data_IF_363875829839
#
_entry.id   IF_363875829839
#
_cell.length_a   1.000
_cell.length_b   1.000
_cell.length_c   1.000
_cell.angle_alpha   90.00
_cell.angle_beta   90.00
_cell.angle_gamma   90.00
#
_symmetry.space_group_name_H-M   'P 1'
#
loop_
_entity.id
_entity.type
_entity.pdbx_description
1 polymer ?
#
# COMPACT_ATOMS: atom_id res chain seq x y z
N UNK A 1 -8.08 11.60 0.95
CA UNK A 1 -9.31 10.81 1.43
C UNK A 1 -9.24 10.86 2.94
N UNK A 2 -8.32 10.55 3.95
CA UNK A 2 -7.85 10.99 5.27
C UNK A 2 -8.02 12.08 5.90
N UNK A 3 -7.77 13.16 5.35
CA UNK A 3 -8.08 14.65 5.41
C UNK A 3 -9.78 14.62 5.61
N UNK A 4 -10.24 14.32 4.97
CA UNK A 4 -11.75 14.41 4.36
C UNK A 4 -12.44 14.19 5.77
N UNK A 5 -12.26 12.59 6.02
CA UNK A 5 -12.35 11.85 6.97
C UNK A 5 -12.62 12.51 8.22
N UNK A 6 -11.21 12.76 8.49
CA UNK A 6 -10.95 13.98 9.65
C UNK A 6 -12.15 14.70 10.12
N UNK A 7 -11.85 15.89 8.78
CA UNK A 7 -12.51 16.46 8.91
C UNK A 7 -14.17 16.73 9.37
N UNK A 8 -14.82 15.50 8.80
CA UNK A 8 -15.80 14.81 9.23
C UNK A 8 -16.25 13.97 10.13
N UNK A 9 -14.91 14.51 11.51
CA UNK A 9 -15.40 13.96 12.54
C UNK A 9 -14.50 12.37 13.27
N UNK A 10 -14.04 11.70 12.06
CA UNK A 10 -13.84 10.30 12.00
C UNK A 10 -12.76 10.10 13.02
N UNK A 11 -12.58 9.07 14.01
CA UNK A 11 -11.37 8.63 14.75
C UNK A 11 -10.64 8.42 13.99
N UNK A 12 -9.04 8.37 14.80
CA UNK A 12 -8.30 7.98 13.58
C UNK A 12 -7.88 6.68 13.82
N UNK A 13 -8.60 5.79 14.45
CA UNK A 13 -8.91 4.40 14.18
C UNK A 13 -9.86 4.32 13.24
N UNK A 14 -10.90 4.50 12.74
CA UNK A 14 -11.93 4.58 12.09
C UNK A 14 -10.84 5.12 10.60
N UNK A 15 -10.39 6.27 10.48
CA UNK A 15 -9.41 6.39 9.23
C UNK A 15 -8.26 5.62 8.91
N UNK A 16 -8.00 4.90 9.69
CA UNK A 16 -6.82 3.61 9.67
C UNK A 16 -7.79 2.37 8.91
N UNK A 17 -8.88 2.13 10.12
CA UNK A 17 -9.65 0.72 9.49
C UNK A 17 -10.15 0.81 7.81
N UNK A 18 -11.19 2.28 7.44
CA UNK A 18 -11.51 2.59 6.36
C UNK A 18 -10.10 2.69 5.09
N UNK A 19 -9.57 2.97 5.48
CA UNK A 19 -8.58 3.71 4.54
C UNK A 19 -7.13 2.56 4.21
N UNK A 20 -7.02 1.81 5.03
CA UNK A 20 -5.68 1.23 4.72
C UNK A 20 -6.69 -0.68 5.52
N UNK A 21 -6.84 -0.85 6.57
CA UNK A 21 -7.22 -2.14 6.92
C UNK A 21 -8.09 -3.26 5.94
N UNK A 22 -9.45 -2.10 5.68
CA UNK A 22 -10.38 -3.11 4.50
C UNK A 22 -10.09 -3.35 3.41
N UNK A 23 -9.10 -2.11 2.95
CA UNK A 23 -8.69 -2.46 1.48
C UNK A 23 -7.91 -3.64 1.75
N UNK A 24 -6.82 -3.62 2.54
CA UNK A 24 -5.69 -4.85 2.64
C UNK A 24 -6.86 -6.22 3.12
N UNK A 25 -7.87 -6.27 3.26
CA UNK A 25 -8.52 -7.57 3.92
C UNK A 25 -9.34 -7.25 2.49
N UNK A 26 -10.12 -6.69 1.72
CA UNK A 26 -10.52 -7.11 0.83
C UNK A 26 -9.56 -7.82 -0.61
N UNK A 27 -8.30 -7.26 -0.70
CA UNK A 27 -7.91 -7.31 -1.60
C UNK A 27 -7.17 -9.17 -1.34
N UNK A 28 -6.69 -9.56 0.17
CA UNK A 28 -6.61 -10.43 0.49
C UNK A 28 -7.41 -11.86 0.14
N UNK A 29 -8.98 -11.27 0.39
CA UNK A 29 -9.81 -12.38 0.06
C UNK A 29 -10.03 -12.50 -1.75
N UNK A 30 -10.02 -11.63 -2.23
CA UNK A 30 -10.66 -11.57 -3.43
C UNK A 30 -9.64 -12.05 -4.66
N UNK A 31 -8.08 -11.67 -4.18
CA UNK A 31 -7.11 -11.65 -4.89
C UNK A 31 -7.41 -13.47 -5.26
N UNK A 32 -7.32 -14.49 -4.60
CA UNK A 32 -7.31 -15.51 -4.90
C UNK A 32 -8.65 -16.52 -5.41
N UNK A 33 -9.59 -15.75 -5.36
CA UNK A 33 -11.28 -16.02 -5.82
C UNK A 33 -10.96 -15.47 -7.75
N UNK A 34 -10.42 -14.15 -7.80
CA UNK A 34 -10.25 -13.65 -8.73
C UNK A 34 -9.31 -14.15 -10.00
N UNK A 35 -8.49 -14.71 -9.45
CA UNK A 35 -7.34 -15.20 -10.01
C UNK A 35 -7.83 -16.81 -10.53
N UNK A 36 -8.59 -17.33 -9.53
CA UNK A 36 -9.40 -18.52 -9.95
C UNK A 36 -10.48 -18.91 -11.10
N UNK A 37 -11.25 -17.70 -11.10
CA UNK A 37 -12.22 -17.92 -11.97
C UNK A 37 -11.96 -16.88 -13.29
N UNK A 38 -11.24 -16.56 -13.41
CA UNK A 38 -10.31 -15.30 -14.15
C UNK A 38 -9.27 -16.55 -15.33
N UNK A 39 -8.99 -17.33 -14.39
CA UNK A 39 -7.69 -18.42 -15.29
C UNK A 39 -8.24 -19.29 -15.90
N UNK A 40 -10.31 -19.70 -15.54
CA UNK A 40 -10.94 -20.44 -16.23
C UNK A 40 -11.67 -20.32 -17.59
N UNK A 41 -11.72 -18.82 -17.18
CA UNK A 41 -12.49 -18.33 -18.35
C UNK A 41 -12.42 -18.62 -19.75
N UNK A 42 -12.84 -18.48 -20.26
CA UNK A 42 -12.79 -18.32 -22.22
C UNK A 42 -13.18 -17.97 -22.89
N UNK A 43 -13.49 -16.79 -23.44
CA UNK A 43 -14.47 -15.86 -24.08
C UNK A 43 -13.88 -15.04 -25.49
N UNK A 44 -14.97 -15.05 -25.94
CA UNK A 44 -14.35 -14.58 -27.24
C UNK A 44 -13.37 -12.96 -27.00
N UNK A 45 -13.27 -12.76 -26.66
CA UNK A 45 -12.09 -11.51 -26.56
C UNK A 45 -11.11 -11.66 -25.31
N UNK A 46 -10.90 -12.89 -25.04
CA UNK A 46 -10.16 -13.65 -24.42
C UNK A 46 -10.83 -13.33 -22.56
N UNK A 47 -9.62 -14.08 -21.58
CA UNK A 47 -9.73 -14.35 -20.43
C UNK A 47 -9.76 -13.50 -18.93
N UNK A 48 -9.34 -12.20 -19.40
CA UNK A 48 -9.20 -11.42 -18.64
C UNK A 48 -10.05 -9.99 -18.76
N UNK A 49 -10.21 -9.70 -20.27
CA UNK A 49 -10.33 -8.35 -20.83
C UNK A 49 -12.26 -8.92 -20.50
N UNK A 50 -13.09 -9.59 -20.35
CA UNK A 50 -14.39 -9.43 -20.23
C UNK A 50 -14.56 -8.98 -19.24
N UNK A 51 -13.47 -9.29 -17.77
CA UNK A 51 -13.90 -8.91 -16.97
C UNK A 51 -13.46 -7.77 -16.20
N UNK A 52 -12.23 -7.40 -16.88
CA UNK A 52 -11.93 -5.76 -16.79
C UNK A 52 -12.75 -4.58 -17.07
N UNK A 53 -13.65 -5.18 -18.28
CA UNK A 53 -14.95 -4.28 -19.42
C UNK A 53 -15.96 -4.56 -18.59
N UNK A 54 -16.23 -5.21 -18.09
CA UNK A 54 -17.44 -5.19 -16.58
C UNK A 54 -16.88 -4.53 -15.33
N UNK A 55 -15.55 -4.83 -14.66
CA UNK A 55 -15.89 -4.18 -13.41
C UNK A 55 -15.16 -2.81 -13.30
N UNK A 56 -14.40 -2.21 -14.37
CA UNK A 56 -14.10 -1.28 -14.81
C UNK A 56 -14.72 0.03 -14.36
N UNK A 57 -16.32 0.32 -15.01
CA UNK A 57 -16.85 0.86 -14.67
C UNK A 57 -17.70 1.36 -13.15
N UNK A 58 -17.72 -0.10 -12.46
CA UNK A 58 -18.27 0.57 -11.03
C UNK A 58 -16.89 0.98 -10.73
N UNK A 59 -15.81 0.94 -10.47
CA UNK A 59 -14.35 2.02 -10.20
C UNK A 59 -14.76 3.15 -9.94
N UNK A 60 -15.16 3.87 -11.60
CA UNK A 60 -15.29 4.96 -11.55
C UNK A 60 -17.17 5.20 -11.11
N UNK A 61 -17.92 4.83 -10.81
CA UNK A 61 -19.02 4.75 -10.20
C UNK A 61 -18.83 5.19 -8.58
N UNK A 62 -18.09 4.47 -8.35
CA UNK A 62 -17.93 4.73 -7.30
C UNK A 62 -16.88 6.09 -6.82
N UNK A 63 -16.06 6.11 -7.42
CA UNK A 63 -15.49 7.09 -7.14
C UNK A 63 -15.94 8.44 -7.28
N UNK A 64 -17.05 8.64 -8.07
CA UNK A 64 -18.17 9.76 -8.75
C UNK A 64 -19.27 9.82 -7.13
N UNK A 65 -19.64 8.35 -6.66
CA UNK A 65 -20.57 8.37 -5.47
C UNK A 65 -19.39 9.37 -4.37
N UNK A 66 -18.16 8.76 -3.87
CA UNK A 66 -17.83 9.28 -3.31
C UNK A 66 -17.40 11.16 -2.89
N UNK A 67 -17.05 11.30 -4.23
CA UNK A 67 -16.96 12.72 -4.89
C UNK A 67 -18.05 13.55 -4.49
N UNK A 68 -19.42 12.86 -4.33
CA UNK A 68 -20.73 13.48 -4.33
C UNK A 68 -21.40 13.02 -3.34
N UNK A 69 -20.68 12.28 -2.61
CA UNK A 69 -21.37 12.16 -0.43
C UNK A 69 -21.86 12.80 0.05
N UNK A 70 -21.19 14.34 0.23
CA UNK A 70 -22.13 15.78 0.42
C UNK A 70 -23.46 15.84 0.68
N UNK A 71 -23.45 15.40 -1.20
CA UNK A 71 -24.80 16.00 -2.00
C UNK A 71 -25.60 14.95 -1.96
N UNK A 72 -25.15 13.40 -1.72
CA UNK A 72 -26.20 12.66 -0.74
C UNK A 72 -26.74 12.64 0.52
N UNK A 73 -25.82 12.91 0.86
CA UNK A 73 -25.65 13.04 2.48
C UNK A 73 -27.08 15.01 3.03
N UNK A 74 -26.83 15.27 1.79
CA UNK A 74 -27.76 16.64 2.13
C UNK A 74 -29.26 16.21 1.49
N UNK A 75 -29.25 15.68 0.15
CA UNK A 75 -30.49 15.38 -0.02
C UNK A 75 -31.32 14.37 0.41
N UNK A 76 -30.64 13.40 1.70
CA UNK A 76 -31.33 12.52 3.01
C UNK A 76 -31.39 13.02 4.09
N UNK A 77 -30.99 13.93 4.41
CA UNK A 77 -31.11 14.34 5.80
C UNK A 77 -32.10 15.97 5.61
N UNK A 78 -32.34 16.53 4.25
CA UNK A 78 -33.27 17.28 3.64
C UNK A 78 -32.75 18.66 4.47
N UNK A 79 -33.70 19.06 4.70
CA UNK A 79 -33.98 20.78 5.62
C UNK A 79 -33.20 20.69 7.15
N UNK A 80 -33.46 19.59 7.93
CA UNK A 80 -33.69 19.68 9.29
C UNK A 80 -32.10 18.54 9.54
N UNK A 81 -31.28 18.83 8.28
CA UNK A 81 -29.87 18.49 8.48
C UNK A 81 -29.56 17.06 9.48
N UNK A 82 -30.98 16.52 9.69
CA UNK A 82 -30.87 15.27 10.49
C UNK A 82 -31.49 14.17 9.64
N UNK A 83 -30.55 12.91 9.65
CA UNK A 83 -31.53 11.85 8.90
C UNK A 83 -31.95 10.79 9.99
N UNK A 84 -32.96 10.55 10.18
CA UNK A 84 -33.98 9.29 11.16
C UNK A 84 -34.04 8.47 10.33
N UNK A 85 -33.61 6.88 10.92
CA UNK A 85 -33.52 6.33 10.91
C UNK A 85 -33.68 4.93 11.94
N UNK A 86 -35.03 4.04 11.87
CA UNK A 86 -35.04 3.32 13.45
C UNK A 86 -35.18 3.68 14.67
N UNK A 87 -35.23 5.25 14.86
CA UNK A 87 -35.17 6.07 16.07
C UNK A 87 -34.08 6.64 16.26
N UNK A 88 -32.79 6.33 15.72
CA UNK A 88 -31.40 6.88 15.53
C UNK A 88 -31.62 8.15 14.99
N UNK A 89 -31.31 9.18 15.39
CA UNK A 89 -30.67 10.83 14.74
C UNK A 89 -29.69 10.72 14.41
N UNK A 90 -28.94 10.83 13.47
CA UNK A 90 -28.03 10.69 12.44
C UNK A 90 -27.22 12.14 11.69
N UNK A 91 -26.85 13.05 12.48
CA UNK A 91 -25.98 14.65 11.89
C UNK A 91 -25.72 14.15 10.38
N UNK A 92 -25.59 15.43 10.00
CA UNK A 92 -25.21 15.04 8.39
C UNK A 92 -23.84 14.60 8.09
N UNK A 93 -22.81 15.55 8.80
CA UNK A 93 -21.04 15.01 8.58
C UNK A 93 -21.32 13.27 9.31
N UNK A 94 -21.87 13.04 9.86
CA UNK A 94 -22.20 11.38 10.36
C UNK A 94 -22.89 10.66 9.17
N UNK A 95 -23.53 11.20 8.64
CA UNK A 95 -24.27 10.58 7.14
C UNK A 95 -23.59 10.37 5.99
N UNK A 96 -22.68 11.73 6.18
CA UNK A 96 -21.32 12.02 4.82
C UNK A 96 -20.48 10.83 4.84
N UNK A 97 -20.19 10.80 6.48
CA UNK A 97 -18.95 9.62 6.76
C UNK A 97 -19.28 8.18 6.47
N UNK A 98 -20.66 8.40 7.18
CA UNK A 98 -21.03 6.60 6.59
C UNK A 98 -21.06 6.57 4.82
N UNK A 99 -21.61 7.46 4.51
CA UNK A 99 -21.71 7.14 2.72
C UNK A 99 -20.30 6.93 2.09
N UNK A 100 -19.38 8.01 2.56
CA UNK A 100 -17.79 7.98 2.33
C UNK A 100 -17.87 6.69 2.38
N UNK A 101 -17.44 6.20 3.91
CA UNK A 101 -17.66 4.88 4.32
C UNK A 101 -17.73 3.81 3.23
N UNK A 102 -19.12 3.49 3.00
CA UNK A 102 -19.30 2.83 2.19
C UNK A 102 -19.50 2.73 0.75
N UNK A 103 -19.00 3.74 0.01
CA UNK A 103 -18.61 4.07 -1.29
C UNK A 103 -17.05 3.81 -1.62
N UNK A 104 -16.22 3.77 -0.65
CA UNK A 104 -14.82 3.54 -0.94
C UNK A 104 -14.55 1.94 -0.38
N UNK A 105 -15.71 1.02 0.32
CA UNK A 105 -15.22 -0.02 -0.05
C UNK A 105 -16.09 -0.70 -1.00
N UNK A 106 -17.08 -0.37 -1.76
CA UNK A 106 -17.15 -0.52 -2.85
C UNK A 106 -16.16 -0.04 -4.07
N UNK A 107 -15.54 0.95 -3.46
CA UNK A 107 -14.06 1.42 -4.72
C UNK A 107 -13.35 0.45 -4.42
N UNK A 108 -12.94 0.07 -3.11
CA UNK A 108 -11.89 -0.96 -2.76
C UNK A 108 -12.13 -2.67 -3.20
N UNK A 109 -13.10 -2.65 -3.28
CA UNK A 109 -13.62 -4.26 -3.74
C UNK A 109 -13.33 -4.07 -5.53
N UNK A 110 -14.04 -2.85 -5.75
CA UNK A 110 -13.81 -2.97 -7.43
C UNK A 110 -12.34 -2.65 -7.51
N UNK A 111 -11.91 -1.85 -7.58
CA UNK A 111 -10.64 -1.45 -7.75
C UNK A 111 -9.25 -2.90 -7.65
N UNK A 112 -9.27 -3.12 -6.52
CA UNK A 112 -9.05 -4.76 -6.20
C UNK A 112 -9.42 -5.75 -7.14
N UNK A 113 -10.37 -5.92 -7.67
CA UNK A 113 -10.69 -7.24 -8.90
C UNK A 113 -9.88 -5.90 -10.20
N UNK A 114 -10.16 -4.94 -10.67
CA UNK A 114 -9.58 -4.63 -11.55
C UNK A 114 -7.78 -4.58 -11.50
N UNK A 115 -7.29 -4.57 -10.16
CA UNK A 115 -5.61 -4.30 -10.15
C UNK A 115 -5.47 -5.62 -10.48
N UNK A 116 -6.06 -6.11 -9.42
CA UNK A 116 -5.03 -8.48 -9.81
C UNK A 116 -5.63 -8.31 -11.23
N UNK A 117 -6.31 -8.32 -12.17
CA UNK A 117 -6.93 -8.52 -12.98
C UNK A 117 -5.93 -8.06 -14.31
N UNK A 118 -5.40 -6.70 -14.22
CA UNK A 118 -4.73 -5.71 -15.09
C UNK A 118 -3.10 -6.43 -14.68
N UNK A 119 -3.00 -6.73 -14.09
CA UNK A 119 -1.39 -7.28 -13.72
C UNK A 119 -1.16 -8.74 -14.31
N UNK A 120 -2.37 -9.64 -14.33
CA UNK A 120 -2.21 -10.56 -15.02
C UNK A 120 -2.25 -10.36 -16.36
N UNK A 121 -3.17 -9.60 -16.89
CA UNK A 121 -3.17 -9.13 -18.53
C UNK A 121 -2.10 -8.67 -18.49
N UNK A 122 -1.35 -7.64 -18.00
CA UNK A 122 0.42 -7.46 -18.22
C UNK A 122 1.16 -8.20 -18.74
N UNK A 123 1.10 -9.60 -18.16
CA UNK A 123 1.78 -10.68 -18.03
C UNK A 123 1.77 -11.43 -19.12
N UNK A 124 0.21 -11.51 -20.00
CA UNK A 124 0.30 -12.35 -20.75
C UNK A 124 0.19 -11.83 -22.23
N UNK A 125 -0.18 -10.51 -22.11
CA UNK A 125 0.14 -9.93 -23.07
C UNK A 125 1.72 -9.33 -23.68
N UNK A 126 2.33 -8.94 -22.79
CA UNK A 126 3.33 -8.38 -22.69
C UNK A 126 4.57 -9.45 -22.93
N UNK A 127 5.42 -9.51 -23.94
CA UNK A 127 6.46 -10.20 -24.21
C UNK A 127 7.71 -10.33 -23.34
N UNK A 128 7.97 -11.43 -22.74
CA UNK A 128 9.01 -11.55 -21.77
C UNK A 128 10.53 -10.86 -21.90
N UNK A 129 10.81 -10.71 -23.06
CA UNK A 129 11.73 -10.25 -23.47
C UNK A 129 11.99 -8.56 -23.52
N UNK A 130 10.27 -7.69 -23.63
CA UNK A 130 10.22 -6.50 -23.12
C UNK A 130 9.84 -6.07 -21.78
N UNK A 131 9.18 -7.30 -21.06
CA UNK A 131 8.27 -7.20 -19.37
C UNK A 131 9.22 -5.55 -18.64
N UNK A 132 10.23 -5.94 -18.85
CA UNK A 132 11.09 -4.86 -17.56
C UNK A 132 11.19 -3.83 -17.71
N UNK A 133 11.24 -3.51 -19.43
CA UNK A 133 11.26 -2.27 -20.10
C UNK A 133 10.14 -1.59 -19.78
N UNK A 134 8.83 -2.65 -20.38
CA UNK A 134 7.60 -1.90 -19.85
C UNK A 134 7.32 -1.56 -18.94
N UNK A 135 7.63 -2.64 -17.72
CA UNK A 135 7.29 -1.65 -16.15
C UNK A 135 8.21 -0.80 -16.06
N UNK A 136 8.98 -0.42 -16.71
CA UNK A 136 9.95 0.85 -15.92
C UNK A 136 9.14 1.83 -16.40
N UNK A 137 8.58 2.14 -17.94
CA UNK A 137 8.10 2.74 -18.32
C UNK A 137 7.03 2.96 -17.90
N UNK A 138 5.89 2.04 -17.19
CA UNK A 138 4.65 2.27 -17.04
C UNK A 138 4.92 2.68 -15.69
N UNK A 139 6.20 2.78 -14.78
CA UNK A 139 6.09 3.14 -13.52
C UNK A 139 6.54 4.28 -13.23
N UNK A 140 7.19 4.77 -14.13
CA UNK A 140 8.45 6.75 -14.85
C UNK A 140 6.72 7.15 -15.17
N UNK A 141 5.77 6.91 -15.91
CA UNK A 141 4.36 7.68 -15.82
C UNK A 141 3.63 7.87 -14.92
N UNK A 142 3.47 6.67 -14.20
CA UNK A 142 2.66 6.63 -12.61
C UNK A 142 3.33 7.72 -11.85
N UNK A 143 4.94 7.33 -11.51
CA UNK A 143 5.58 8.35 -10.92
C UNK A 143 5.35 10.11 -11.37
N UNK A 144 5.80 10.26 -12.23
CA UNK A 144 5.31 11.82 -13.40
C UNK A 144 3.54 11.90 -12.73
N UNK A 145 2.68 11.18 -13.18
CA UNK A 145 1.65 11.93 -12.57
C UNK A 145 1.37 11.83 -11.37
N UNK A 146 1.56 11.11 -10.47
CA UNK A 146 1.20 11.22 -8.97
C UNK A 146 2.27 12.72 -8.55
N UNK A 147 3.59 13.16 -9.29
CA UNK A 147 3.83 14.08 -8.84
C UNK A 147 3.40 15.30 -9.67
N UNK A 148 3.06 15.53 -10.61
CA UNK A 148 1.79 16.31 -11.13
C UNK A 148 0.42 16.74 -10.19
N UNK A 149 -0.01 15.82 -9.90
CA UNK A 149 -0.96 15.33 -8.99
C UNK A 149 -0.88 16.38 -8.03
N UNK A 150 0.49 15.93 -7.11
CA UNK A 150 0.90 16.68 -6.05
C UNK A 150 1.24 18.03 -6.10
N UNK A 151 1.82 18.71 -7.40
CA UNK A 151 1.73 19.82 -7.38
C UNK A 151 0.71 21.44 -8.03
N UNK A 152 -0.12 19.99 -8.82
CA UNK A 152 -1.16 21.12 -9.39
C UNK A 152 -2.54 20.90 -8.94
N UNK A 153 -3.09 19.50 -8.75
CA UNK A 153 -4.37 18.97 -7.77
C UNK A 153 -4.15 19.36 -6.68
N UNK A 154 -3.66 18.37 -5.41
CA UNK A 154 -2.88 18.46 -4.22
C UNK A 154 -3.43 19.62 -3.46
N UNK A 155 -2.80 21.01 -4.06
CA UNK A 155 -3.60 21.64 -3.02
C UNK A 155 -4.89 22.58 -2.95
N UNK A 156 -5.71 22.36 -4.08
CA UNK A 156 -6.87 22.41 -4.02
C UNK A 156 -8.11 21.02 -3.84
N UNK A 157 -7.60 19.89 -3.28
CA UNK A 157 -7.93 18.93 -3.39
C UNK A 157 -8.90 18.97 -2.36
N UNK A 158 -9.25 19.83 -1.52
CA UNK A 158 -10.42 19.80 -0.79
C UNK A 158 -11.60 20.88 -1.18
N UNK A 159 -10.49 21.81 -1.49
CA UNK A 159 -12.19 22.99 -2.05
C UNK A 159 -13.16 22.29 -3.69
N UNK A 160 -12.01 21.74 -4.01
CA UNK A 160 -12.74 20.95 -5.47
C UNK A 160 -12.46 19.67 -5.14
N UNK A 161 -13.26 18.53 -4.30
CA UNK A 161 -13.27 17.36 -3.85
C UNK A 161 -14.07 16.87 -4.64
N UNK A 162 -14.95 17.22 -4.91
CA UNK A 162 -16.52 16.52 -6.03
C UNK A 162 -15.77 16.65 -7.33
N UNK A 163 -15.30 17.82 -8.30
CA UNK A 163 -14.56 17.63 -9.86
C UNK A 163 -13.54 16.45 -9.22
N UNK A 164 -12.87 16.82 -8.68
CA UNK A 164 -11.20 16.12 -9.01
C UNK A 164 -11.75 14.29 -8.88
N UNK A 165 -12.70 13.73 -8.20
CA UNK A 165 -13.13 12.94 -7.85
C UNK A 165 -13.98 12.02 -9.03
N UNK A 166 -14.91 12.92 -9.74
CA UNK A 166 -15.72 13.04 -10.89
C UNK A 166 -14.70 12.85 -12.38
N UNK A 167 -13.63 13.69 -12.20
CA UNK A 167 -12.65 13.62 -13.33
C UNK A 167 -11.80 12.19 -13.37
N UNK A 168 -11.04 11.82 -11.87
CA UNK A 168 -10.41 11.02 -12.10
C UNK A 168 -11.36 9.60 -12.32
N UNK A 169 -12.62 9.40 -11.52
CA UNK A 169 -13.30 8.55 -12.11
C UNK A 169 -13.63 8.51 -13.70
N UNK A 170 -13.89 9.11 -14.49
CA UNK A 170 -14.18 9.64 -15.77
C UNK A 170 -13.16 8.93 -16.68
N UNK A 171 -11.86 9.73 -16.07
CA UNK A 171 -10.05 9.33 -16.33
C UNK A 171 -9.91 7.95 -16.80
N UNK A 172 -10.54 7.17 -15.85
CA UNK A 172 -9.99 5.99 -15.30
C UNK A 172 -10.86 5.00 -15.86
N UNK A 173 -12.19 5.50 -16.31
CA UNK A 173 -12.95 4.46 -16.99
C UNK A 173 -12.51 4.53 -18.32
N UNK A 174 -12.39 5.53 -18.78
CA UNK A 174 -12.11 6.19 -20.21
C UNK A 174 -10.69 5.15 -20.54
N UNK A 175 -9.53 5.54 -19.63
CA UNK A 175 -8.18 5.02 -20.20
C UNK A 175 -8.75 3.48 -20.17
N UNK A 176 -9.45 2.53 -18.65
CA UNK A 176 -9.43 1.20 -19.14
C UNK A 176 -10.21 0.80 -20.32
N UNK A 177 -11.39 1.28 -20.43
CA UNK A 177 -11.79 1.20 -21.65
C UNK A 177 -11.04 0.72 -23.13
N UNK A 178 -10.66 1.92 -23.34
CA UNK A 178 -9.83 2.23 -24.42
C UNK A 178 -8.67 0.80 -24.56
N UNK A 179 -8.08 0.67 -23.36
CA UNK A 179 -7.26 -0.57 -22.92
C UNK A 179 -8.06 -1.70 -23.51
N UNK A 180 -9.38 -1.36 -23.02
CA UNK A 180 -10.18 -2.79 -22.90
C UNK A 180 -10.62 -3.19 -24.43
N UNK A 181 -10.54 -2.35 -25.37
CA UNK A 181 -11.15 -2.46 -26.71
C UNK A 181 -9.80 -2.13 -27.58
N UNK A 182 -8.66 -1.70 -27.51
CA UNK A 182 -7.35 -1.51 -28.24
C UNK A 182 -6.53 -3.09 -28.01
N UNK A 183 -6.40 -3.84 -27.03
CA UNK A 183 -5.54 -4.72 -26.52
C UNK A 183 -6.37 -6.07 -26.47
N UNK A 184 -5.47 -7.28 -27.45
CA UNK A 184 -5.67 -8.77 -27.95
C UNK A 184 -5.30 -9.09 -27.20
N UNK A 185 -5.89 -10.09 -26.18
CA UNK A 185 -5.31 -11.43 -25.76
C UNK A 185 -5.39 -12.49 -26.48
N UNK A 186 -4.25 -13.49 -26.44
CA UNK A 186 -3.90 -14.43 -27.71
C UNK A 186 -4.74 -15.66 -26.84
N UNK A 187 -4.69 -16.57 -27.94
CA UNK A 187 -5.25 -18.26 -27.51
C UNK A 187 -4.69 -19.04 -26.16
N UNK A 188 -5.64 -19.12 -25.01
CA UNK A 188 -5.21 -19.62 -24.51
C UNK A 188 -5.00 -21.50 -24.27
N UNK A 189 -4.31 -22.31 -23.83
CA UNK A 189 -4.61 -24.13 -23.53
C UNK A 189 -6.46 -24.57 -23.32
N UNK A 190 -6.66 -25.08 -22.98
CA UNK A 190 -7.72 -25.72 -21.96
C UNK A 190 -7.99 -25.28 -20.63
N UNK A 191 -8.73 -24.93 -19.84
CA UNK A 191 -8.24 -24.95 -18.55
C UNK A 191 -7.57 -26.18 -17.63
N UNK A 192 -6.80 -25.93 -16.96
CA UNK A 192 -6.40 -27.70 -16.24
C UNK A 192 -7.44 -28.13 -15.75
N UNK A 193 -7.89 -29.68 -15.97
CA UNK A 193 -8.85 -30.81 -16.50
C UNK A 193 -8.35 -31.14 -14.85
N UNK A 194 -8.68 -31.03 -13.26
CA UNK A 194 -8.48 -31.47 -12.29
C UNK A 194 -8.99 -31.01 -11.05
N UNK A 195 -9.27 -31.35 -10.05
CA UNK A 195 -9.71 -30.61 -8.57
C UNK A 195 -8.74 -30.79 -8.09
N UNK A 196 -8.57 -28.97 -7.82
CA UNK A 196 -7.58 -28.25 -6.83
C UNK A 196 -7.64 -28.79 -5.47
N UNK A 197 -6.86 -29.34 -4.53
CA UNK A 197 -7.02 -28.96 -3.25
C UNK A 197 -8.36 -28.04 -3.04
N UNK A 198 -8.87 -28.14 -2.25
CA UNK A 198 -9.66 -27.09 -1.76
C UNK A 198 -9.24 -25.71 -1.03
N UNK A 199 -9.08 -24.41 -1.14
CA UNK A 199 -8.17 -23.22 -0.35
C UNK A 199 -7.38 -23.70 0.66
N UNK A 200 -8.28 -24.06 2.07
CA UNK A 200 -7.74 -24.79 3.10
C UNK A 200 -7.30 -25.63 3.70
N UNK A 201 -7.07 -26.71 2.25
CA UNK A 201 -6.09 -27.78 2.62
C UNK A 201 -5.04 -27.31 2.30
N UNK A 202 -4.95 -26.60 0.65
CA UNK A 202 -3.71 -26.34 0.50
C UNK A 202 -2.84 -25.20 1.22
N UNK A 203 -4.01 -24.10 1.83
CA UNK A 203 -3.51 -23.59 2.94
C UNK A 203 -2.56 -24.23 4.15
N UNK A 204 -3.38 -25.28 4.61
CA UNK A 204 -2.54 -26.08 5.67
C UNK A 204 -1.25 -26.49 4.85
N UNK A 205 -0.99 -27.18 4.01
CA UNK A 205 0.02 -28.18 3.42
C UNK A 205 0.73 -26.88 3.29
N UNK A 206 1.14 -25.89 2.35
CA UNK A 206 1.45 -24.64 2.54
C UNK A 206 2.36 -23.74 3.43
N UNK A 207 1.24 -24.19 4.73
CA UNK A 207 1.88 -23.08 5.97
C UNK A 207 3.28 -24.25 6.81
N UNK A 208 2.81 -25.54 6.70
CA UNK A 208 3.50 -26.48 6.86
C UNK A 208 4.93 -26.76 6.65
N UNK A 209 4.74 -26.76 5.09
CA UNK A 209 6.08 -26.99 4.55
C UNK A 209 7.13 -25.47 4.55
N UNK A 210 6.44 -24.29 4.66
CA UNK A 210 7.05 -23.19 4.63
C UNK A 210 7.24 -22.60 5.45
N UNK A 211 7.59 -22.93 6.54
CA UNK A 211 7.47 -22.23 7.91
C UNK A 211 8.90 -23.35 8.52
N UNK A 212 9.22 -24.14 7.99
CA UNK A 212 10.26 -25.20 8.62
C UNK A 212 11.52 -24.85 8.68
N UNK A 213 11.96 -23.73 8.24
CA UNK A 213 13.41 -23.19 8.25
C UNK A 213 13.62 -21.59 9.12
N UNK A 214 13.87 -21.94 9.83
CA UNK A 214 14.14 -20.31 11.02
C UNK A 214 14.37 -19.10 9.91
N UNK A 215 15.58 -19.18 8.51
CA UNK A 215 15.78 -18.00 7.64
C UNK A 215 14.51 -17.92 7.43
N UNK A 216 13.59 -18.23 6.78
CA UNK A 216 12.59 -18.14 5.86
C UNK A 216 11.38 -17.28 7.20
N UNK A 217 11.23 -17.72 8.05
CA UNK A 217 10.26 -17.06 9.02
C UNK A 217 11.21 -15.43 9.16
N UNK A 218 12.16 -15.22 9.59
CA UNK A 218 13.18 -14.19 9.54
C UNK A 218 12.98 -13.21 8.48
N UNK A 219 12.96 -13.94 7.01
CA UNK A 219 12.30 -13.00 5.92
C UNK A 219 11.37 -12.67 6.01
N UNK A 220 10.45 -13.59 6.44
CA UNK A 220 8.44 -12.91 6.39
C UNK A 220 8.51 -11.99 7.76
N UNK A 221 9.46 -11.96 9.14
CA UNK A 221 9.01 -11.14 9.75
C UNK A 221 9.26 -9.82 9.57
N UNK A 222 10.65 -9.91 8.69
CA UNK A 222 11.67 -8.64 8.33
C UNK A 222 10.79 -7.88 7.32
N UNK A 223 10.33 -8.60 6.71
CA UNK A 223 9.04 -8.15 5.14
C UNK A 223 7.66 -7.49 6.10
N UNK A 224 7.26 -8.37 7.49
CA UNK A 224 6.30 -8.14 7.94
C UNK A 224 6.21 -6.15 8.33
N UNK A 225 7.63 -6.00 9.79
CA UNK A 225 7.48 -4.73 9.66
C UNK A 225 8.12 -3.59 9.20
N UNK A 226 8.40 -4.43 7.64
CA UNK A 226 8.82 -3.08 6.78
C UNK A 226 7.33 -2.86 5.81
N UNK A 227 6.55 -3.53 5.81
CA UNK A 227 5.35 -2.98 5.06
C UNK A 227 4.62 -2.10 6.42
N UNK A 228 4.33 -2.55 7.38
CA UNK A 228 3.98 -2.14 8.69
C UNK A 228 3.90 -0.69 8.88
N UNK A 229 5.58 -0.13 8.37
CA UNK A 229 5.92 1.71 8.10
C UNK A 229 5.08 2.04 7.32
N UNK A 230 4.19 1.80 6.19
CA UNK A 230 3.05 2.06 5.57
C UNK A 230 2.02 2.12 5.88
N UNK A 231 1.21 1.37 6.86
CA UNK A 231 0.09 1.55 7.80
C UNK A 231 -0.35 2.85 8.36
N UNK A 232 0.27 3.42 8.78
CA UNK A 232 0.50 4.42 9.50
C UNK A 232 1.11 5.68 8.56
N UNK A 233 0.91 5.51 7.66
CA UNK A 233 1.17 6.77 6.05
C UNK A 233 0.39 7.61 6.07
N UNK A 234 -1.25 7.85 6.50
CA UNK A 234 -2.18 8.52 6.47
C UNK A 234 -1.80 9.13 7.19
N UNK A 235 -1.29 8.90 8.79
CA UNK A 235 -0.95 9.85 9.72
C UNK A 235 0.16 10.82 9.27
N UNK A 236 1.09 11.16 8.34
CA UNK A 236 2.17 11.41 7.93
C UNK A 236 1.55 12.91 7.35
N UNK A 237 0.46 12.78 6.69
CA UNK A 237 -0.35 14.21 6.10
C UNK A 237 -0.93 14.95 7.04
N UNK A 238 -1.57 14.26 8.27
CA UNK A 238 -2.32 14.98 9.20
C UNK A 238 -0.86 15.30 10.12
N UNK A 239 -0.05 14.98 9.95
CA UNK A 239 1.16 15.44 10.90
C UNK A 239 1.13 16.42 10.59
N UNK A 240 1.66 16.89 8.64
CA UNK A 240 2.07 17.81 8.07
C UNK A 240 1.20 19.23 8.59
N UNK A 241 0.25 18.78 8.18
CA UNK A 241 -1.11 19.77 7.55
C UNK A 241 -1.96 20.32 8.97
N UNK A 242 -2.09 18.97 9.80
CA UNK A 242 -2.72 19.51 11.50
C UNK A 242 -1.99 19.62 12.55
N UNK A 243 -1.21 19.02 12.67
CA UNK A 243 -0.10 19.16 13.65
C UNK A 243 1.18 20.34 13.85
N UNK A 244 1.70 20.76 12.30
CA UNK A 244 2.85 21.39 12.02
C UNK A 244 2.69 22.72 11.09
N UNK A 245 1.11 22.81 10.65
CA UNK A 245 0.18 24.06 10.29
C UNK A 245 0.73 24.29 8.98
N UNK A 246 1.22 23.14 7.83
CA UNK A 246 1.20 23.18 6.70
C UNK A 246 0.45 23.49 5.49
N UNK A 247 0.51 24.55 4.61
CA UNK A 247 -0.58 24.83 3.60
C UNK A 247 -0.41 23.55 3.00
N UNK A 248 -1.64 23.18 2.24
CA UNK A 248 -2.03 21.89 1.38
C UNK A 248 -0.92 22.31 -0.31
N UNK A 249 -0.53 23.55 -0.31
CA UNK A 249 0.10 23.76 -1.45
C UNK A 249 2.11 23.70 -0.65
N UNK A 250 2.24 23.98 0.34
CA UNK A 250 3.63 23.76 0.81
C UNK A 250 3.37 22.21 0.87
N UNK A 251 2.44 20.95 1.47
CA UNK A 251 2.96 19.70 1.03
C UNK A 251 2.83 19.18 -0.24
N UNK A 252 1.81 19.71 -1.01
CA UNK A 252 2.10 19.15 -2.53
C UNK A 252 3.17 20.10 -3.18
N UNK A 253 4.17 21.21 -2.75
CA UNK A 253 5.36 21.11 -3.31
C UNK A 253 6.28 20.19 -2.92
N UNK A 254 6.62 20.29 -1.71
CA UNK A 254 7.28 19.15 -0.64
C UNK A 254 7.20 17.68 -1.59
N UNK A 255 6.14 17.18 -1.80
CA UNK A 255 5.75 15.97 -2.26
C UNK A 255 6.77 15.76 -3.49
N UNK A 256 6.20 16.98 -4.77
CA UNK A 256 6.31 17.07 -5.99
C UNK A 256 8.31 17.27 -5.83
N UNK A 257 8.79 18.05 -4.95
CA UNK A 257 10.41 18.14 -5.40
C UNK A 257 11.02 17.02 -4.73
N UNK A 258 10.69 16.10 -3.69
CA UNK A 258 11.25 15.14 -3.03
C UNK A 258 10.87 13.99 -4.14
N UNK A 259 9.73 13.85 -4.74
CA UNK A 259 9.83 12.85 -6.03
C UNK A 259 10.60 12.96 -6.87
N UNK A 260 10.74 13.85 -7.22
CA UNK A 260 12.23 14.27 -8.34
C UNK A 260 13.60 13.73 -8.02
N UNK A 261 13.67 14.03 -6.44
CA UNK A 261 14.91 13.56 -5.99
C UNK A 261 14.89 12.07 -5.69
N UNK A 262 13.50 11.61 -5.44
CA UNK A 262 13.92 9.92 -5.45
C UNK A 262 13.72 9.17 -6.36
N UNK A 263 13.19 9.71 -7.80
CA UNK A 263 13.61 9.11 -9.06
C UNK A 263 15.25 9.08 -9.47
N UNK A 264 15.46 10.30 -8.85
CA UNK A 264 17.06 10.09 -9.34
C UNK A 264 17.80 9.68 -9.05
N UNK A 265 17.47 8.86 -7.41
CA UNK A 265 18.49 8.05 -6.67
C UNK A 265 18.12 6.77 -6.71
N UNK A 266 16.95 6.16 -7.14
CA UNK A 266 16.58 5.26 -7.84
C UNK A 266 17.64 3.98 -8.31
N UNK A 267 18.40 4.41 -9.60
CA UNK A 267 19.17 3.79 -9.80
C UNK A 267 20.94 4.04 -9.22
N UNK A 268 20.85 4.74 -8.86
CA UNK A 268 22.21 4.79 -7.23
C UNK A 268 21.87 3.84 -6.22
N UNK A 269 20.74 3.69 -6.04
CA UNK A 269 20.32 3.15 -4.84
C UNK A 269 20.31 1.58 -5.31
N UNK A 270 19.59 1.23 -6.22
CA UNK A 270 19.82 -0.24 -6.69
C UNK A 270 21.58 -0.58 -7.47
N UNK A 271 22.14 0.07 -7.83
CA UNK A 271 23.65 -0.32 -7.92
C UNK A 271 24.08 0.08 -6.58
N UNK A 272 23.54 0.30 -5.55
CA UNK A 272 24.09 0.21 -4.14
C UNK A 272 23.88 -1.20 -3.30
N UNK A 273 22.59 -1.42 -3.95
CA UNK A 273 22.04 -2.95 -3.32
C UNK A 273 22.60 -3.89 -4.17
N UNK A 274 23.03 -3.96 -5.37
CA UNK A 274 23.44 -4.88 -6.07
C UNK A 274 25.21 -4.77 -5.91
N UNK A 275 25.92 -4.19 -5.55
CA UNK A 275 27.55 -4.04 -5.01
C UNK A 275 27.77 -4.88 -3.71
N UNK A 276 26.73 -4.71 -2.37
CA UNK A 276 27.31 -4.24 -1.32
C UNK A 276 26.15 -5.75 -0.82
N UNK A 277 25.45 -6.39 -1.59
CA UNK A 277 24.15 -7.42 -1.42
C UNK A 277 23.17 -6.98 -0.59
N UNK A 278 22.13 -7.34 -1.15
CA UNK A 278 20.05 -6.61 -1.15
C UNK A 278 19.85 -6.60 0.75
N UNK A 279 20.59 -7.51 1.34
CA UNK A 279 20.16 -8.11 2.73
C UNK A 279 20.91 -6.64 3.65
N UNK A 280 22.34 -6.76 3.39
CA UNK A 280 23.00 -6.00 4.10
C UNK A 280 22.20 -4.50 3.73
N UNK A 281 22.31 -3.48 2.39
CA UNK A 281 21.67 -2.71 1.90
C UNK A 281 20.46 -2.45 3.15
N UNK A 282 19.47 -3.61 2.56
CA UNK A 282 18.35 -3.46 3.77
C UNK A 282 18.06 -3.16 5.02
N UNK A 283 19.30 -3.93 5.33
CA UNK A 283 19.54 -3.58 7.16
C UNK A 283 19.85 -2.05 7.48
N UNK A 284 20.69 -1.74 6.72
CA UNK A 284 21.07 -0.31 6.96
C UNK A 284 20.50 0.34 6.75
N UNK A 285 19.59 0.30 5.71
CA UNK A 285 18.55 1.21 5.22
C UNK A 285 17.57 1.32 5.79
N UNK A 286 17.34 0.07 6.87
CA UNK A 286 16.18 0.04 8.35
C UNK A 286 16.85 0.83 9.43
N UNK A 287 18.01 0.97 9.51
CA UNK A 287 18.85 1.35 10.57
C UNK A 287 18.62 2.93 10.39
N UNK A 288 19.21 3.29 9.33
CA UNK A 288 19.04 4.68 9.06
C UNK A 288 17.75 5.17 9.42
N UNK A 289 16.61 4.66 8.62
CA UNK A 289 15.26 4.88 8.58
C UNK A 289 15.12 5.22 10.12
N UNK A 290 15.04 4.43 10.80
CA UNK A 290 15.18 4.34 12.41
C UNK A 290 15.80 5.73 13.02
N UNK A 291 16.67 5.84 12.51
CA UNK A 291 17.75 7.43 13.16
C UNK A 291 16.92 8.38 12.55
N UNK A 292 16.81 8.52 11.10
CA UNK A 292 16.31 9.64 10.47
C UNK A 292 15.06 10.12 11.78
N UNK A 293 13.62 8.98 11.86
CA UNK A 293 12.88 9.34 12.39
C UNK A 293 12.83 9.63 14.09
N UNK A 294 14.20 9.24 14.42
CA UNK A 294 14.56 9.78 15.67
C UNK A 294 14.88 11.35 16.04
N UNK A 295 15.23 11.91 14.58
CA UNK A 295 15.76 13.41 14.54
C UNK A 295 14.28 13.58 14.55
N UNK A 296 13.98 13.08 13.74
CA UNK A 296 12.13 13.77 13.10
C UNK A 296 11.23 14.09 14.64
N UNK A 297 11.74 13.20 15.62
CA UNK A 297 11.21 13.63 17.18
C UNK A 297 11.37 14.81 17.99
N UNK A 298 12.09 15.65 17.41
CA UNK A 298 12.62 16.89 17.46
C UNK A 298 11.23 17.69 17.71
N UNK A 299 10.04 17.49 16.79
CA UNK A 299 8.86 18.02 16.22
C UNK A 299 8.08 18.07 17.54
N UNK A 300 8.17 17.22 18.22
CA UNK A 300 7.66 16.70 19.67
C UNK A 300 7.53 17.76 20.85
N UNK A 301 8.97 18.19 20.84
CA UNK A 301 9.55 19.42 21.51
C UNK A 301 9.22 20.40 21.51
N UNK A 302 9.46 21.05 19.86
CA UNK A 302 9.59 22.44 19.73
C UNK A 302 8.65 22.72 18.53
N UNK A 303 8.29 24.00 18.83
CA UNK A 303 7.13 24.12 17.46
C UNK A 303 7.74 24.14 16.82
N UNK A 304 6.65 24.58 15.02
CA UNK A 304 6.59 24.46 14.06
C UNK A 304 6.68 26.06 13.48
N UNK A 305 8.11 26.49 13.18
CA UNK A 305 7.54 28.07 12.75
C UNK A 305 8.44 27.60 11.30
N UNK A 306 8.00 28.90 10.56
CA UNK A 306 8.06 29.19 9.03
C UNK A 306 9.92 28.84 8.74
N UNK A 307 10.95 29.10 9.66
CA UNK A 307 12.10 28.90 9.68
C UNK A 307 12.62 27.44 9.49
N UNK A 308 11.39 26.06 10.08
CA UNK A 308 12.00 25.10 10.06
C UNK A 308 11.49 24.32 8.78
N UNK A 309 11.19 24.94 7.36
CA UNK A 309 10.43 24.27 6.64
C UNK A 309 11.56 24.03 5.80
N UNK A 310 12.58 24.27 5.56
CA UNK A 310 13.99 24.25 5.04
C UNK A 310 13.59 22.38 5.61
N UNK A 311 14.52 22.63 6.80
CA UNK A 311 14.65 21.35 7.87
C UNK A 311 13.56 20.43 7.47
N UNK A 312 12.37 20.27 7.73
CA UNK A 312 11.55 19.50 7.04
C UNK A 312 11.14 18.70 5.73
N UNK A 313 11.80 19.57 4.95
CA UNK A 313 12.16 19.26 3.77
C UNK A 313 13.37 18.65 3.35
N UNK A 314 14.92 18.79 4.20
CA UNK A 314 15.74 17.91 4.33
C UNK A 314 15.45 16.67 5.38
N UNK A 315 14.38 16.54 5.44
CA UNK A 315 14.31 15.11 6.61
C UNK A 315 13.43 14.48 5.52
N UNK A 316 12.39 14.98 4.27
CA UNK A 316 11.85 14.38 4.06
C UNK A 316 12.28 13.59 2.29
N UNK A 317 13.00 14.44 1.87
CA UNK A 317 14.77 14.07 1.04
C UNK A 317 15.36 13.02 1.16
N UNK A 318 15.65 12.88 2.80
CA UNK A 318 16.53 12.16 3.34
C UNK A 318 15.34 10.66 3.80
N UNK A 319 14.36 10.76 4.05
CA UNK A 319 13.65 9.76 4.00
C UNK A 319 13.25 9.48 2.87
N UNK A 320 13.44 10.05 1.76
CA UNK A 320 12.83 9.46 0.10
C UNK A 320 13.70 8.50 -0.48
N UNK A 321 15.46 9.13 0.27
CA UNK A 321 16.74 8.61 -0.20
C UNK A 321 16.57 7.05 0.34
N UNK A 322 16.68 7.01 1.36
CA UNK A 322 16.69 5.58 2.68
C UNK A 322 15.40 4.71 1.96
N UNK A 323 14.11 5.41 1.67
CA UNK A 323 13.44 4.42 1.32
C UNK A 323 13.25 3.88 -0.12
N UNK A 324 14.07 4.62 -0.95
CA UNK A 324 14.59 4.28 -2.24
C UNK A 324 15.42 3.14 -2.14
N UNK A 325 16.08 3.14 -1.33
CA UNK A 325 17.59 2.26 -0.82
C UNK A 325 16.81 0.82 -0.47
N UNK A 326 15.51 1.05 0.50
CA UNK A 326 14.92 0.17 1.25
C UNK A 326 13.99 -0.70 -0.41
N UNK A 327 13.44 -0.08 -1.00
CA UNK A 327 11.89 -0.77 -2.31
C UNK A 327 13.13 -0.99 -3.17
N UNK A 328 14.66 -0.73 -3.42
CA UNK A 328 15.01 -1.12 -4.31
C UNK A 328 15.60 -2.56 -3.55
N UNK A 329 16.29 -3.11 -2.60
CA UNK A 329 16.54 -4.05 -2.23
C UNK A 329 16.04 -4.81 -1.28
N UNK A 330 14.73 -4.43 -1.77
CA UNK A 330 13.81 -5.57 -0.80
C UNK A 330 13.92 -7.13 -1.98
N UNK A 331 12.83 -7.05 -3.21
CA UNK A 331 13.10 -8.02 -4.12
C UNK A 331 14.12 -8.61 -4.58
N UNK A 332 15.01 -7.83 -4.72
CA UNK A 332 16.46 -8.57 -4.63
C UNK A 332 17.22 -9.63 -3.39
N UNK A 333 16.23 -9.22 -2.41
CA UNK A 333 16.78 -9.87 -0.81
C UNK A 333 16.15 -11.17 -1.13
N UNK A 334 14.84 -11.16 -1.54
CA UNK A 334 13.86 -12.18 -1.61
C UNK A 334 15.02 -13.08 -2.69
N UNK A 335 15.03 -12.80 -4.02
CA UNK A 335 15.63 -13.68 -5.05
C UNK A 335 16.57 -14.49 -4.66
N UNK A 336 17.69 -13.83 -3.83
CA UNK A 336 18.50 -14.06 -3.22
C UNK A 336 18.61 -15.39 -1.82
N UNK A 337 17.47 -15.56 -1.38
CA UNK A 337 17.05 -16.35 -0.10
C UNK A 337 16.50 -17.16 -0.47
N UNK A 338 15.45 -16.88 -1.09
CA UNK A 338 14.29 -18.29 -1.70
C UNK A 338 14.75 -19.06 -2.72
N UNK A 339 14.55 -20.45 -2.22
CA UNK A 339 14.75 -21.40 -3.14
C UNK A 339 14.17 -21.28 -4.86
N UNK A 340 14.93 -21.33 -5.70
CA UNK A 340 14.66 -20.58 -7.39
C UNK A 340 13.65 -21.57 -7.18
N UNK A 341 12.81 -22.95 -7.20
CA UNK A 341 12.27 -24.04 -7.75
C UNK A 341 11.08 -23.50 -7.07
N UNK A 342 10.80 -22.78 -5.97
CA UNK A 342 9.55 -22.19 -5.30
C UNK A 342 9.81 -21.43 -4.99
N UNK A 343 10.59 -20.21 -5.78
CA UNK A 343 10.13 -19.11 -5.62
C UNK A 343 9.15 -18.35 -5.25
N UNK A 344 8.20 -18.33 -6.21
CA UNK A 344 6.38 -17.78 -6.25
C UNK A 344 5.53 -18.08 -5.44
N UNK A 345 5.76 -19.62 -4.54
CA UNK A 345 5.60 -19.40 -3.55
C UNK A 345 5.65 -19.04 -2.34
N UNK A 346 6.86 -18.82 -2.34
CA UNK A 346 7.48 -18.19 -0.87
C UNK A 346 7.17 -16.58 -0.55
N UNK A 347 6.93 -15.98 -2.07
CA UNK A 347 6.73 -14.74 -2.38
C UNK A 347 4.97 -14.58 -1.65
N UNK A 348 4.52 -15.65 -2.31
CA UNK A 348 2.83 -15.93 -1.99
C UNK A 348 2.57 -15.67 -0.49
N UNK A 349 3.64 -16.97 0.25
CA UNK A 349 3.43 -16.66 1.58
C UNK A 349 3.78 -15.43 2.28
N UNK A 350 5.24 -14.80 1.54
CA UNK A 350 5.27 -13.70 2.15
C UNK A 350 4.09 -12.80 2.15
N UNK A 351 3.75 -12.65 1.21
CA UNK A 351 2.55 -10.94 0.82
C UNK A 351 1.31 -11.83 1.74
N UNK A 352 0.89 -13.08 2.21
CA UNK A 352 -0.06 -13.64 2.75
C UNK A 352 -0.07 -13.25 4.24
N UNK A 353 1.43 -13.36 5.34
CA UNK A 353 1.75 -13.19 6.35
C UNK A 353 1.89 -11.48 6.45
N UNK A 354 2.50 -10.97 5.64
CA UNK A 354 2.36 -9.41 5.36
C UNK A 354 0.79 -8.62 5.48
N UNK A 355 0.09 -9.38 5.05
CA UNK A 355 -1.37 -8.87 4.59
C UNK A 355 -2.30 -9.11 6.35
N UNK A 356 -1.61 -10.45 6.77
CA UNK A 356 -2.31 -10.77 7.96
C UNK A 356 -1.70 -9.72 9.14
N UNK A 357 -1.02 -9.15 9.08
CA UNK A 357 -0.44 -8.55 10.53
C UNK A 357 -0.27 -6.92 10.05
N UNK A 358 -0.41 -6.68 8.84
CA UNK A 358 -0.99 -5.19 8.28
C UNK A 358 -2.27 -4.39 8.88
N UNK A 359 -3.61 -5.95 8.57
CA UNK A 359 -4.60 -5.18 9.01
C UNK A 359 -4.57 -4.76 10.33
N UNK A 360 -4.12 -5.69 11.42
CA UNK A 360 -4.36 -5.42 12.60
C UNK A 360 -3.28 -4.32 13.03
N UNK A 361 -2.08 -4.19 12.52
CA UNK A 361 -1.47 -3.01 12.81
C UNK A 361 -1.86 -1.66 12.32
N UNK A 362 -2.09 -2.01 11.22
CA UNK A 362 -2.75 -0.42 11.00
C UNK A 362 -4.15 -0.06 11.77
N UNK A 363 -4.70 -0.60 12.17
CA UNK A 363 -6.10 -0.57 13.09
C UNK A 363 -5.27 0.00 14.63
N UNK A 364 -4.12 -0.87 15.33
CA UNK A 364 -3.49 -0.65 16.30
C UNK A 364 -3.17 1.22 16.12
N UNK A 365 -2.47 1.42 14.83
CA UNK A 365 -1.85 2.63 14.36
C UNK A 365 -3.04 3.89 15.07
N UNK A 366 -4.16 3.36 14.44
CA UNK A 366 -4.83 4.53 14.50
C UNK A 366 -5.45 4.73 16.25
N UNK A 367 -5.96 3.27 16.62
CA UNK A 367 -6.02 3.28 18.08
C UNK A 367 -5.25 4.04 19.29
N UNK A 368 -3.51 3.51 18.22
CA UNK A 368 -2.19 4.47 19.28
C UNK A 368 -2.45 6.00 19.51
N UNK A 369 -3.02 6.34 18.01
CA UNK A 369 -2.94 7.95 18.25
C UNK A 369 -4.18 8.56 18.41
N UNK A 370 -5.49 7.64 18.55
CA UNK A 370 -7.02 8.37 18.98
C UNK A 370 -6.52 7.99 20.67
N UNK A 371 -5.88 7.28 21.33
CA UNK A 371 -5.24 7.36 22.68
C UNK A 371 -4.60 8.41 22.98
N UNK A 372 -3.25 8.98 22.31
CA UNK A 372 -2.68 9.74 21.97
C UNK A 372 -3.59 11.40 22.29
N UNK A 373 -4.08 11.21 21.37
CA UNK A 373 -5.06 12.37 21.57
C UNK A 373 -6.07 12.55 23.00
N UNK A 374 -6.47 11.62 23.48
CA UNK A 374 -6.92 11.86 24.90
C UNK A 374 -5.71 12.40 26.03
N UNK A 375 -4.86 11.90 25.83
CA UNK A 375 -3.70 12.40 26.83
C UNK A 375 -2.83 13.43 26.39
N UNK A 376 -2.75 14.39 24.68
CA UNK A 376 -2.52 15.69 24.63
C UNK A 376 -3.70 16.98 24.40
N UNK A 377 -4.54 16.17 25.21
CA UNK A 377 -5.66 17.29 25.17
C UNK A 377 -6.28 18.31 23.48
N UNK A 378 -6.89 19.00 23.34
CA UNK A 378 -7.78 19.70 22.16
C UNK A 378 -6.58 19.80 20.99
N UNK A 379 -6.98 19.53 20.25
CA UNK A 379 -5.93 19.82 19.03
C UNK A 379 -5.56 18.90 18.60
N UNK A 380 -4.67 18.98 17.38
CA UNK A 380 -4.01 17.63 16.72
C UNK A 380 -2.32 17.55 16.97
N UNK A 381 -1.94 17.66 18.24
CA UNK A 381 -0.70 17.46 18.62
C UNK A 381 -0.61 16.12 18.88
N UNK A 382 -1.48 15.04 18.78
CA UNK A 382 -1.02 13.45 18.59
C UNK A 382 -0.10 13.02 17.31
N UNK A 383 -0.34 14.29 16.57
CA UNK A 383 0.36 13.35 15.25
C UNK A 383 1.82 14.02 14.96
N UNK A 384 2.37 14.90 16.12
CA UNK A 384 3.68 15.31 16.43
C UNK A 384 4.38 13.45 16.59
N UNK A 385 3.98 13.14 17.23
CA UNK A 385 4.27 11.41 17.74
C UNK A 385 4.63 10.20 16.31
N UNK A 386 4.03 11.12 15.45
CA UNK A 386 4.10 10.17 14.21
C UNK A 386 5.02 9.73 13.91
N UNK A 387 6.81 10.38 14.24
CA UNK A 387 7.88 9.73 14.19
C UNK A 387 8.24 8.17 15.02
N UNK A 388 7.63 9.16 16.01
CA UNK A 388 8.20 8.10 17.25
C UNK A 388 7.45 7.11 16.98
N UNK A 389 6.10 6.53 16.25
CA UNK A 389 5.39 5.78 16.10
C UNK A 389 6.03 4.42 15.45
N UNK A 390 6.51 5.33 14.14
CA UNK A 390 7.63 4.69 12.73
C UNK A 390 8.73 4.28 13.48
N UNK A 391 9.44 5.03 14.50
CA UNK A 391 10.59 4.28 15.24
C UNK A 391 10.05 3.05 16.04
N UNK A 392 9.34 3.25 16.80
CA UNK A 392 8.74 1.70 17.86
C UNK A 392 8.55 0.38 16.58
N UNK A 393 7.62 0.94 15.79
CA UNK A 393 7.38 0.14 14.76
C UNK A 393 8.41 -0.73 13.89
N UNK A 394 9.67 -0.27 13.32
CA UNK A 394 10.80 -0.40 12.65
C UNK A 394 11.57 -1.26 13.90
N UNK A 395 12.12 -1.39 14.90
CA UNK A 395 12.51 -1.88 15.74
C UNK A 395 12.94 -3.40 15.49
N UNK A 396 11.74 -3.96 15.78
CA UNK A 396 11.31 -5.75 15.72
C UNK A 396 11.79 -5.97 14.41
N UNK A 397 11.59 -4.59 13.17
CA UNK A 397 12.18 -5.24 11.94
C UNK A 397 13.52 -5.00 11.88
N UNK A 398 14.43 -4.22 12.34
CA UNK A 398 15.80 -4.28 12.83
C UNK A 398 16.48 -5.43 13.13
N UNK A 399 15.77 -5.87 14.21
CA UNK A 399 15.83 -6.79 15.30
C UNK A 399 16.02 -8.87 14.07
N UNK A 400 14.75 -8.97 13.57
CA UNK A 400 14.63 -9.82 12.60
C UNK A 400 15.34 -9.95 11.57
N UNK A 401 16.04 -8.43 10.97
CA UNK A 401 16.93 -8.27 9.58
C UNK A 401 18.04 -8.26 9.86
N UNK A 402 18.75 -8.32 11.30
CA UNK A 402 19.78 -8.20 11.83
C UNK A 402 20.07 -9.95 12.19
N UNK A 403 19.36 -10.65 12.64
CA UNK A 403 18.71 -12.18 13.21
C UNK A 403 18.51 -12.85 11.91
N UNK A 404 18.20 -12.46 10.59
CA UNK A 404 18.11 -13.02 9.61
C UNK A 404 19.54 -13.20 8.57
N UNK A 405 20.63 -11.85 9.03
CA UNK A 405 21.74 -11.56 8.01
C UNK A 405 22.85 -12.35 9.34
N UNK A 406 23.07 -12.64 10.87
CA UNK A 406 23.24 -13.67 11.56
C UNK A 406 23.12 -15.23 10.99
N UNK A 407 21.99 -15.37 10.81
CA UNK A 407 21.59 -16.96 10.10
C UNK A 407 22.33 -16.98 8.60
N UNK A 408 21.61 -16.12 8.12
CA UNK A 408 22.59 -15.86 6.31
C UNK A 408 23.73 -16.20 6.41
N UNK A 409 24.95 -15.15 7.46
CA UNK A 409 26.05 -15.59 7.38
C UNK A 409 26.52 -17.07 8.08
N UNK A 410 25.96 -17.70 8.85
CA UNK A 410 25.72 -19.08 9.19
C UNK A 410 25.70 -20.23 7.83
N UNK A 411 25.24 -19.81 7.27
CA UNK A 411 24.36 -20.93 6.25
C UNK A 411 25.13 -20.40 4.62
N UNK A 412 26.41 -20.11 5.42
CA UNK A 412 27.39 -19.84 3.86
C UNK A 412 28.05 -18.26 3.44
N UNK A 413 26.72 -17.56 3.68
CA UNK A 413 26.62 -15.97 3.39
C UNK A 413 27.12 -15.74 2.14
N UNK A 414 27.85 -14.79 1.38
CA UNK A 414 27.87 -14.01 0.35
C UNK A 414 28.49 -15.45 -0.69
N UNK A 415 29.58 -16.27 -0.32
CA UNK A 415 30.17 -17.04 -1.37
C UNK A 415 29.31 -18.06 -1.68
N UNK A 416 29.25 -18.95 0.21
CA UNK A 416 28.19 -20.49 -0.08
C UNK A 416 27.05 -20.57 0.17
N UNK A 417 25.92 -19.61 0.18
CA UNK A 417 25.07 -19.49 0.56
C UNK A 417 24.18 -20.35 -0.56
N UNK A 418 23.27 -21.41 0.14
CA UNK A 418 22.59 -22.29 0.02
C UNK A 418 21.29 -22.42 -0.31
N UNK A 419 19.84 -21.95 0.20
CA UNK A 419 18.79 -22.49 0.46
C UNK A 419 18.43 -23.45 1.14
N UNK A 420 17.92 -23.35 2.56
CA UNK A 420 17.83 -25.02 2.90
C UNK A 420 17.16 -25.71 2.29
N UNK A 421 17.30 -26.87 1.93
CA UNK A 421 16.22 -27.94 1.33
C UNK A 421 15.22 -27.89 1.91
N UNK A 422 13.51 -28.35 1.41
CA UNK A 422 12.71 -28.72 2.30
C UNK A 422 12.96 -30.15 2.45
N UNK A 423 12.18 -30.73 3.58
CA UNK A 423 12.55 -32.06 4.03
C UNK A 423 11.06 -31.99 2.65
N UNK A 424 11.15 -33.41 2.25
CA UNK A 424 10.43 -34.08 1.20
C UNK A 424 9.27 -33.93 2.06
N UNK A 425 7.99 -33.96 1.66
CA UNK A 425 6.82 -34.14 2.11
C UNK A 425 6.48 -35.68 2.52
N UNK A 426 6.54 -35.76 3.47
CA UNK A 426 6.84 -37.60 4.56
C UNK A 426 5.55 -38.04 3.49
N UNK A 427 5.76 -39.34 2.32
CA UNK A 427 5.03 -39.50 1.89
C UNK A 427 3.83 -40.17 2.35
N UNK A 428 2.91 -39.54 2.22
CA UNK A 428 1.22 -40.44 2.26
C UNK A 428 0.97 -40.88 1.06
#
# INVERSE_FOLDING_TARGET
MPLKLKALGASDTLNAAVNKSLAAFITFFMTPFISFRSDRHRGKTGRRIPFLRWSTPFVGLFMVLMGFSDSFAALLSGTSQVFQIAGLTITKPVLTLILISIFLVGFDFTSSYVNTLFWYLINDVVPQKTMSRFIAMFKIIGFLAVMLFNKYIFPSSLDHFRLIFAVSGAAYVIGFMIMCFTVKEGEYPPPPSGEQPGFIPAIKTYWRERFSHRIYMLVFMTSVFYLLLSASSNFAILRNTAALGLSMKDVGNMNFYTGIVNLAVLFPAAWLADRFHPLRTFLWGLIAYFVLHLFQCVWIFKDFGEANLSLLYMFTIAQNCIMAILMTSEIPMYMRIFPRAQYGQFCGANAMIRTLFFIPGSILAGYCFDMLHKFTGPGDWQYRYYPLWTAVVILPGIFFAFSLRREWKRLGGASDFRPPEQVPPCGL
#
